data_IF_865864170021
#
_entry.id   IF_865864170021
#
_cell.length_a   1.000
_cell.length_b   1.000
_cell.length_c   1.000
_cell.angle_alpha   90.00
_cell.angle_beta   90.00
_cell.angle_gamma   90.00
#
_symmetry.space_group_name_H-M   'P 1'
#
loop_
_entity.id
_entity.type
_entity.pdbx_description
1 polymer ?
#
# COMPACT_ATOMS: atom_id res chain seq x y z
N UNK A 1 27.56 -50.16 -43.49
CA UNK A 1 27.29 -48.53 -44.04
C UNK A 1 27.76 -47.43 -43.59
N UNK A 2 28.84 -46.41 -43.11
CA UNK A 2 29.27 -45.54 -42.43
C UNK A 2 28.89 -44.21 -42.59
N UNK A 3 27.66 -43.80 -42.16
CA UNK A 3 27.15 -43.07 -41.97
C UNK A 3 28.41 -41.43 -42.10
N UNK A 4 28.78 -40.75 -43.27
CA UNK A 4 29.42 -39.68 -43.17
C UNK A 4 28.71 -38.94 -43.38
N UNK A 5 28.41 -38.60 -41.88
CA UNK A 5 27.44 -36.79 -42.04
C UNK A 5 28.51 -35.70 -42.66
N UNK A 6 27.68 -35.17 -43.58
CA UNK A 6 28.72 -33.70 -44.19
C UNK A 6 28.91 -33.11 -42.49
N UNK A 7 30.10 -32.54 -42.77
CA UNK A 7 31.02 -31.73 -41.50
C UNK A 7 29.80 -30.08 -41.47
N UNK A 8 28.70 -29.49 -42.64
CA UNK A 8 27.86 -28.62 -42.80
C UNK A 8 26.77 -29.00 -41.93
N UNK A 9 26.22 -29.97 -41.75
CA UNK A 9 25.16 -30.85 -41.26
C UNK A 9 25.75 -31.21 -39.58
N UNK A 10 26.75 -30.78 -39.35
CA UNK A 10 27.57 -30.75 -37.96
C UNK A 10 27.02 -29.93 -37.58
N UNK A 11 27.62 -28.69 -38.02
CA UNK A 11 27.89 -27.15 -37.94
C UNK A 11 26.08 -27.13 -37.50
N UNK A 12 25.42 -27.30 -38.38
CA UNK A 12 23.82 -26.93 -38.27
C UNK A 12 23.22 -27.48 -36.69
N UNK A 13 23.68 -28.52 -36.79
CA UNK A 13 23.40 -29.27 -35.43
C UNK A 13 23.78 -28.75 -34.18
N UNK A 14 25.19 -28.40 -33.87
CA UNK A 14 25.52 -27.66 -32.71
C UNK A 14 25.37 -26.28 -32.69
N UNK A 15 24.93 -25.42 -33.76
CA UNK A 15 24.66 -23.98 -33.94
C UNK A 15 23.24 -24.32 -33.38
N UNK A 16 22.23 -24.99 -33.15
CA UNK A 16 20.93 -25.46 -33.15
C UNK A 16 20.90 -25.84 -32.00
N UNK A 17 21.78 -26.26 -31.30
CA UNK A 17 21.77 -27.48 -29.96
C UNK A 17 22.34 -26.02 -29.24
N UNK A 18 23.02 -25.09 -29.22
CA UNK A 18 23.89 -23.81 -28.38
C UNK A 18 22.73 -23.06 -28.86
N UNK A 19 21.80 -22.92 -29.98
CA UNK A 19 20.91 -21.81 -29.34
C UNK A 19 19.51 -22.07 -28.75
N UNK A 20 20.02 -23.51 -28.36
CA UNK A 20 18.56 -24.59 -27.55
C UNK A 20 18.96 -24.59 -26.53
N UNK A 21 20.00 -24.32 -26.01
CA UNK A 21 21.00 -24.20 -24.77
C UNK A 21 20.84 -23.25 -24.42
N UNK A 22 21.29 -22.25 -25.17
CA UNK A 22 21.43 -20.28 -24.75
C UNK A 22 20.08 -20.67 -24.64
N UNK A 23 18.36 -20.84 -24.91
CA UNK A 23 17.62 -20.54 -24.90
C UNK A 23 17.00 -21.42 -23.62
N UNK A 24 17.40 -22.39 -23.36
CA UNK A 24 17.64 -23.04 -22.15
C UNK A 24 17.72 -22.52 -20.62
N UNK A 25 18.83 -22.16 -21.01
CA UNK A 25 19.72 -20.87 -20.34
C UNK A 25 18.81 -19.57 -20.28
N UNK A 26 17.83 -19.14 -20.67
CA UNK A 26 17.15 -18.10 -20.75
C UNK A 26 16.32 -17.88 -19.05
N UNK A 27 16.83 -16.56 -18.88
CA UNK A 27 16.51 -16.53 -17.35
C UNK A 27 15.78 -17.11 -16.95
N UNK A 28 16.40 -17.87 -16.13
CA UNK A 28 14.94 -17.70 -14.49
C UNK A 28 14.54 -17.22 -13.88
N UNK A 29 14.25 -15.86 -14.31
CA UNK A 29 13.75 -15.04 -13.56
C UNK A 29 12.02 -15.58 -13.47
N UNK A 30 11.43 -15.06 -12.22
CA UNK A 30 9.90 -15.31 -11.82
C UNK A 30 9.53 -14.09 -12.70
N UNK A 31 8.00 -14.97 -13.63
CA UNK A 31 7.36 -14.22 -13.80
C UNK A 31 6.67 -12.92 -13.02
N UNK A 32 6.03 -11.53 -13.32
CA UNK A 32 6.01 -11.03 -12.64
C UNK A 32 5.08 -10.21 -13.59
N UNK A 33 3.37 -10.18 -13.61
CA UNK A 33 2.62 -9.70 -14.44
C UNK A 33 2.07 -8.16 -13.54
N UNK A 34 2.21 -7.39 -14.02
CA UNK A 34 2.28 -5.63 -13.47
C UNK A 34 1.62 -5.02 -14.18
N UNK A 35 0.47 -4.71 -13.01
CA UNK A 35 -0.35 -3.70 -13.95
C UNK A 35 -0.32 -2.25 -13.68
N UNK A 36 0.04 -1.96 -12.78
CA UNK A 36 0.35 -0.20 -12.65
C UNK A 36 2.21 0.02 -12.66
N UNK A 37 2.45 0.48 -13.74
CA UNK A 37 4.84 -0.05 -14.20
C UNK A 37 4.58 1.18 -13.16
N UNK A 38 3.72 2.54 -12.76
CA UNK A 38 4.97 2.93 -12.24
C UNK A 38 5.02 2.94 -11.02
N UNK A 39 3.65 2.54 -10.25
CA UNK A 39 3.82 2.24 -9.13
C UNK A 39 4.51 1.22 -8.57
N UNK A 40 4.31 0.17 -9.03
CA UNK A 40 5.21 -0.99 -9.03
C UNK A 40 6.82 -0.53 -9.03
N UNK A 41 7.75 0.22 -9.91
CA UNK A 41 8.89 0.25 -10.23
C UNK A 41 8.73 1.39 -8.53
N UNK A 42 8.19 2.17 -8.12
CA UNK A 42 8.59 2.54 -7.04
C UNK A 42 8.26 1.90 -5.79
N UNK A 43 7.54 0.86 -5.60
CA UNK A 43 8.07 -0.32 -4.58
C UNK A 43 8.89 -1.03 -4.76
N UNK A 44 9.57 -1.12 -6.03
CA UNK A 44 10.58 -2.17 -6.56
C UNK A 44 11.94 -1.71 -5.90
N UNK A 45 11.67 0.14 -5.74
CA UNK A 45 12.92 0.49 -5.76
C UNK A 45 13.04 0.58 -3.78
N UNK A 46 12.19 0.71 -3.54
CA UNK A 46 11.72 1.06 -1.98
C UNK A 46 11.93 -0.35 -1.43
N UNK A 47 11.41 -1.57 -1.97
CA UNK A 47 11.70 -2.74 -1.64
C UNK A 47 12.65 -3.65 -1.96
N UNK A 48 13.25 -3.02 -2.80
CA UNK A 48 14.47 -3.99 -3.75
C UNK A 48 15.12 -5.03 -2.74
N UNK A 49 15.51 -5.33 -1.19
CA UNK A 49 15.68 -6.13 -0.47
C UNK A 49 14.71 -7.39 -0.45
N UNK A 50 13.53 -6.74 -0.35
CA UNK A 50 11.96 -7.74 -0.02
C UNK A 50 11.99 -8.28 -1.10
N UNK A 51 12.44 -7.59 -2.49
CA UNK A 51 11.03 -8.08 -3.98
C UNK A 51 12.58 -9.02 -4.03
N UNK A 52 14.66 -9.03 -4.06
CA UNK A 52 15.06 -9.88 -4.41
C UNK A 52 15.27 -11.01 -3.76
N UNK A 53 14.65 -10.89 -2.41
CA UNK A 53 14.93 -12.01 -1.47
C UNK A 53 13.82 -13.34 -2.20
N UNK A 54 12.54 -12.58 -2.91
CA UNK A 54 11.39 -13.33 -3.25
C UNK A 54 11.59 -13.16 -5.07
N UNK A 55 12.86 -13.43 -5.81
CA UNK A 55 13.21 -13.42 -7.10
C UNK A 55 11.99 -12.48 -7.76
N UNK A 56 11.36 -11.44 -6.95
CA UNK A 56 10.26 -10.47 -7.93
C UNK A 56 11.01 -9.88 -8.60
N UNK A 57 11.83 -9.17 -8.72
CA UNK A 57 13.30 -8.78 -9.04
C UNK A 57 14.63 -9.30 -9.39
N UNK A 58 15.49 -8.81 -10.47
CA UNK A 58 16.82 -9.12 -10.13
C UNK A 58 17.49 -7.96 -9.67
N UNK A 59 18.63 -8.93 -9.47
CA UNK A 59 19.99 -7.65 -8.85
C UNK A 59 19.83 -6.05 -9.62
N UNK A 60 19.52 -6.14 -10.75
CA UNK A 60 19.48 -4.71 -11.46
C UNK A 60 18.19 -3.82 -10.62
N UNK A 61 17.32 -4.64 -10.82
CA UNK A 61 16.10 -4.27 -10.40
C UNK A 61 14.94 -4.33 -11.63
N UNK A 62 15.08 -5.18 -12.19
CA UNK A 62 14.27 -5.63 -13.50
C UNK A 62 13.61 -7.03 -12.69
N UNK A 63 12.22 -7.26 -14.05
CA UNK A 63 11.35 -8.13 -13.47
C UNK A 63 11.12 -8.97 -14.91
N UNK A 64 10.56 -9.94 -15.05
CA UNK A 64 10.42 -11.12 -16.65
C UNK A 64 9.23 -10.33 -16.13
N UNK A 65 8.46 -10.40 -17.45
CA UNK A 65 7.07 -10.53 -17.77
C UNK A 65 6.56 -11.51 -18.31
N UNK A 66 5.31 -11.76 -18.12
CA UNK A 66 4.72 -13.16 -19.11
C UNK A 66 4.76 -13.21 -20.57
N UNK A 67 5.38 -13.85 -21.18
CA UNK A 67 5.45 -13.88 -22.79
C UNK A 67 4.05 -15.24 -23.27
N UNK A 68 3.36 -15.68 -22.58
CA UNK A 68 2.27 -16.97 -23.51
C UNK A 68 1.03 -16.45 -22.62
N UNK A 69 1.27 -15.89 -21.38
CA UNK A 69 -0.44 -15.69 -20.86
C UNK A 69 -0.63 -14.99 -19.66
N UNK A 70 -1.40 -13.49 -19.52
CA UNK A 70 -1.87 -13.14 -18.75
C UNK A 70 -2.86 -13.82 -17.82
N UNK A 71 -2.28 -13.54 -16.37
CA UNK A 71 -2.69 -14.21 -15.43
C UNK A 71 -4.59 -13.87 -15.12
N UNK A 72 -5.08 -14.52 -15.43
CA UNK A 72 -6.71 -14.06 -14.91
C UNK A 72 -6.88 -13.22 -13.46
N UNK A 73 -7.28 -12.26 -13.30
CA UNK A 73 -7.88 -11.18 -12.82
C UNK A 73 -9.27 -11.32 -12.99
N UNK A 74 -9.86 -11.25 -11.27
CA UNK A 74 -11.56 -11.44 -11.34
C UNK A 74 -12.05 -9.83 -11.97
N UNK A 75 -13.23 -10.31 -12.70
CA UNK A 75 -13.87 -9.44 -13.24
C UNK A 75 -13.97 -8.16 -12.37
N UNK A 76 -14.18 -6.96 -12.79
CA UNK A 76 -13.80 -5.82 -11.54
C UNK A 76 -13.30 -5.81 -10.35
N UNK A 77 -12.15 -5.89 -10.97
CA UNK A 77 -11.14 -6.25 -9.63
C UNK A 77 -11.16 -5.73 -8.54
N UNK A 78 -11.74 -3.88 -8.79
CA UNK A 78 -11.79 -2.58 -7.99
C UNK A 78 -13.08 -3.32 -7.14
N UNK A 79 -14.38 -3.53 -7.47
CA UNK A 79 -15.26 -3.79 -6.58
C UNK A 79 -14.92 -5.05 -5.48
N UNK A 80 -14.05 -6.19 -6.15
CA UNK A 80 -13.78 -7.52 -5.76
C UNK A 80 -12.60 -7.05 -4.16
N UNK A 81 -11.83 -6.22 -4.69
CA UNK A 81 -10.70 -5.82 -3.57
C UNK A 81 -11.88 -4.85 -2.41
N UNK A 82 -12.88 -4.27 -3.41
CA UNK A 82 -13.71 -3.29 -1.81
C UNK A 82 -14.75 -4.43 -1.61
N UNK A 83 -14.91 -5.24 -1.88
CA UNK A 83 -15.98 -6.17 -0.82
C UNK A 83 -15.23 -6.92 -0.18
N UNK A 84 -14.00 -7.37 -0.07
CA UNK A 84 -13.17 -8.66 0.28
C UNK A 84 -12.07 -8.32 1.20
N UNK A 85 -11.14 -6.95 1.23
CA UNK A 85 -10.06 -6.55 1.62
C UNK A 85 -10.37 -6.03 3.07
N UNK A 86 -9.49 -6.56 3.54
CA UNK A 86 -9.45 -5.85 5.15
C UNK A 86 -8.73 -5.03 5.58
N UNK A 87 -9.55 -4.15 5.80
CA UNK A 87 -8.59 -2.76 6.40
C UNK A 87 -8.26 -2.84 7.87
N UNK A 88 -7.70 -3.76 8.23
CA UNK A 88 -6.97 -4.38 9.63
C UNK A 88 -5.77 -3.61 9.81
N UNK A 89 -4.88 -3.97 8.68
CA UNK A 89 -3.55 -3.70 8.75
C UNK A 89 -3.27 -1.72 8.85
N UNK A 90 -4.45 -1.11 8.91
CA UNK A 90 -4.46 0.24 8.88
C UNK A 90 -4.15 0.47 10.37
N UNK A 91 -4.48 -0.09 11.50
CA UNK A 91 -5.14 -0.13 12.55
C UNK A 91 -4.71 -0.36 13.60
N UNK A 92 -3.80 -0.14 15.22
CA UNK A 92 -3.38 -0.70 15.88
C UNK A 92 -4.19 -1.13 17.18
N UNK A 93 -5.48 -2.13 17.03
CA UNK A 93 -6.29 -2.63 17.74
C UNK A 93 -7.21 -3.97 16.79
N UNK A 94 -7.17 -4.93 18.07
CA UNK A 94 -7.83 -5.99 17.27
C UNK A 94 -8.60 -6.16 16.05
N UNK A 95 -8.30 -6.70 15.11
CA UNK A 95 -8.89 -6.69 13.89
C UNK A 95 -10.78 -7.45 14.28
N UNK A 96 -11.16 -8.43 15.68
CA UNK A 96 -12.02 -8.56 15.66
C UNK A 96 -13.18 -7.37 15.84
N UNK A 97 -12.56 -6.61 16.22
CA UNK A 97 -13.26 -4.52 16.87
C UNK A 97 -13.32 -4.20 15.41
N UNK A 98 -13.09 -4.44 14.13
CA UNK A 98 -13.05 -3.69 13.19
C UNK A 98 -13.86 -4.64 12.11
N UNK A 99 -14.42 -3.39 11.17
CA UNK A 99 -14.97 -3.82 10.11
C UNK A 99 -14.10 -4.98 9.10
N UNK A 100 -14.79 -5.91 8.83
CA UNK A 100 -13.90 -7.08 8.73
C UNK A 100 -13.40 -6.49 6.72
N UNK A 101 -14.15 -5.65 5.96
CA UNK A 101 -13.59 -5.19 4.82
C UNK A 101 -14.27 -3.86 4.77
N UNK A 102 -13.08 -2.99 3.23
CA UNK A 102 -13.71 -1.93 3.14
C UNK A 102 -14.75 -1.45 2.89
N UNK A 103 -16.00 -2.33 2.21
CA UNK A 103 -17.04 -2.06 1.88
C UNK A 103 -17.88 -2.06 3.14
N UNK A 104 -17.34 -2.57 4.40
CA UNK A 104 -18.30 -3.10 5.83
C UNK A 104 -18.00 -1.76 6.27
N UNK A 105 -16.37 -0.64 6.48
CA UNK A 105 -16.51 -0.13 7.16
C UNK A 105 -16.79 1.52 6.84
N UNK A 106 -17.54 1.16 5.36
CA UNK A 106 -18.12 2.78 4.95
C UNK A 106 -19.30 3.18 6.34
N UNK A 107 -19.27 4.35 6.28
CA UNK A 107 -20.26 5.32 6.94
C UNK A 107 -21.05 6.13 6.05
N UNK A 108 -21.62 7.15 6.93
CA UNK A 108 -22.76 7.99 5.88
C UNK A 108 -21.76 9.06 5.63
N UNK A 109 -21.68 9.31 4.90
CA UNK A 109 -20.81 10.63 3.94
C UNK A 109 -19.75 9.70 3.17
N UNK A 110 -19.31 8.87 2.94
CA UNK A 110 -18.24 7.74 2.67
C UNK A 110 -18.48 7.70 0.71
N UNK A 111 -17.57 8.54 0.29
CA UNK A 111 -17.74 8.26 -1.50
C UNK A 111 -16.47 7.17 -1.85
N UNK A 112 -17.15 6.42 -3.03
CA UNK A 112 -16.00 5.31 -3.87
C UNK A 112 -16.16 5.68 -4.88
N UNK A 113 -14.58 5.29 -5.64
CA UNK A 113 -14.65 5.01 -6.74
C UNK A 113 -14.23 4.24 -7.39
N UNK A 114 -14.55 3.19 -8.43
CA UNK A 114 -14.24 1.80 -8.71
C UNK A 114 -12.97 2.01 -9.95
N UNK A 115 -11.96 1.55 -9.61
CA UNK A 115 -10.65 1.52 -10.70
C UNK A 115 -10.40 0.21 -10.99
N UNK A 116 -10.25 0.29 -12.72
CA UNK A 116 -9.94 -0.87 -13.41
C UNK A 116 -9.02 -2.15 -12.47
N UNK A 117 -8.08 -0.98 -11.41
CA UNK A 117 -7.07 -2.28 -10.41
C UNK A 117 -7.50 -2.09 -9.65
N UNK A 118 -8.33 -1.85 -9.05
CA UNK A 118 -8.26 -1.23 -7.49
C UNK A 118 -9.93 -0.44 -7.28
N UNK A 119 -9.83 0.58 -6.09
CA UNK A 119 -11.03 1.81 -5.71
C UNK A 119 -10.03 3.17 -4.77
N UNK A 120 -10.90 3.95 -5.10
CA UNK A 120 -10.54 4.77 -4.12
C UNK A 120 -12.17 5.15 -3.37
N UNK A 121 -11.72 5.45 -1.74
CA UNK A 121 -12.77 5.82 -1.10
C UNK A 121 -12.30 6.97 -0.40
N UNK A 122 -13.29 8.23 -0.21
CA UNK A 122 -13.02 9.05 0.51
C UNK A 122 -13.79 8.50 1.74
N UNK A 123 -13.17 8.69 3.20
CA UNK A 123 -13.27 8.23 4.67
C UNK A 123 -13.34 9.41 5.62
N UNK A 124 -13.93 10.21 5.76
CA UNK A 124 -14.08 11.06 6.79
C UNK A 124 -13.05 12.03 5.88
N UNK A 125 -11.54 12.67 6.36
CA UNK A 125 -10.58 13.91 6.71
C UNK A 125 -9.54 12.98 5.46
N UNK A 126 -9.29 11.62 5.19
CA UNK A 126 -8.56 11.04 4.56
C UNK A 126 -9.33 10.50 3.12
N UNK A 127 -8.31 10.18 1.90
CA UNK A 127 -8.53 9.65 0.86
C UNK A 127 -7.55 8.14 0.88
N UNK A 128 -8.63 7.26 0.22
CA UNK A 128 -7.43 5.86 0.17
C UNK A 128 -7.67 5.24 -0.67
N UNK A 129 -6.81 5.23 -1.37
CA UNK A 129 -6.74 4.51 -2.97
C UNK A 129 -6.00 2.92 -2.64
N UNK A 130 -6.81 1.82 -2.77
CA UNK A 130 -6.42 0.94 -3.09
C UNK A 130 -5.76 0.48 -4.43
N UNK A 131 -4.73 -0.37 -4.95
CA UNK A 131 -4.86 -0.16 -5.98
C UNK A 131 -3.48 -2.38 -6.03
N UNK A 132 -3.81 -3.02 -7.24
CA UNK A 132 -3.07 -3.81 -7.40
C UNK A 132 -2.07 -3.69 -8.51
N UNK A 133 -0.97 -3.77 -7.69
CA UNK A 133 0.38 -3.64 -8.67
C UNK A 133 0.95 -4.76 -9.81
N UNK A 134 1.19 -5.89 -9.08
CA UNK A 134 1.52 -6.71 -10.03
C UNK A 134 0.71 -8.46 -9.23
N UNK A 135 1.37 -9.41 -10.20
CA UNK A 135 0.83 -10.90 -9.58
C UNK A 135 2.35 -11.48 -9.89
N UNK A 136 2.44 -12.61 -8.88
CA UNK A 136 3.74 -13.15 -9.00
C UNK A 136 3.54 -14.49 -8.38
N UNK A 137 4.08 -15.48 -8.58
CA UNK A 137 4.37 -16.52 -7.51
C UNK A 137 5.52 -16.59 -6.43
N UNK A 138 5.10 -15.54 -5.30
CA UNK A 138 5.70 -15.10 -4.54
C UNK A 138 6.28 -16.40 -3.51
N UNK A 139 5.66 -17.37 -3.34
CA UNK A 139 6.57 -18.32 -2.45
C UNK A 139 6.85 -19.73 -3.19
N UNK A 140 6.97 -19.55 -4.46
CA UNK A 140 7.30 -20.46 -5.59
C UNK A 140 5.98 -21.92 -5.57
N UNK A 141 5.34 -21.38 -5.46
CA UNK A 141 3.92 -22.75 -5.25
C UNK A 141 3.47 -22.84 -6.37
N UNK A 142 3.86 -22.18 -7.74
CA UNK A 142 3.22 -22.30 -9.19
C UNK A 142 1.55 -21.33 -8.91
N UNK A 143 1.33 -20.47 -7.93
CA UNK A 143 -0.07 -19.39 -8.30
C UNK A 143 0.40 -18.44 -7.12
N UNK A 144 -0.21 -17.37 -8.62
CA UNK A 144 0.24 -16.15 -8.34
C UNK A 144 -0.45 -15.21 -6.86
N UNK A 145 0.64 -14.85 -6.15
CA UNK A 145 0.17 -13.70 -5.29
C UNK A 145 -0.05 -12.57 -5.45
N UNK A 146 -0.84 -11.60 -4.75
CA UNK A 146 -0.69 -10.33 -5.28
C UNK A 146 -0.03 -9.01 -4.44
N UNK A 147 0.31 -8.25 -5.16
CA UNK A 147 1.31 -7.18 -4.56
C UNK A 147 -0.05 -6.14 -4.46
N UNK A 148 -0.13 -5.70 -3.68
CA UNK A 148 -0.93 -4.19 -3.44
C UNK A 148 -0.12 -2.67 -2.90
N UNK A 149 -0.55 -1.73 -3.03
CA UNK A 149 -0.69 -0.80 -2.39
C UNK A 149 -1.83 -0.14 -1.85
N UNK A 150 -1.34 0.18 -0.52
CA UNK A 150 -3.15 1.20 -0.19
C UNK A 150 -2.41 2.42 0.44
N UNK A 151 -2.76 3.58 -0.23
CA UNK A 151 -2.52 4.92 -0.33
C UNK A 151 -3.24 5.73 0.89
N UNK A 152 -2.83 6.02 1.87
CA UNK A 152 -3.66 7.07 2.53
C UNK A 152 -2.95 8.54 2.78
N UNK A 153 -3.82 9.61 2.06
CA UNK A 153 -3.71 10.87 2.31
C UNK A 153 -4.55 12.00 2.33
N UNK A 154 -4.35 12.44 3.46
CA UNK A 154 -5.49 13.43 4.07
C UNK A 154 -6.03 14.39 2.84
N UNK A 155 -7.12 14.82 2.97
CA UNK A 155 -7.72 15.85 1.87
C UNK A 155 -6.55 17.39 2.22
N UNK A 156 -6.39 17.49 3.56
CA UNK A 156 -5.86 18.63 3.93
C UNK A 156 -4.33 18.58 4.74
N UNK A 157 -3.63 19.09 4.13
CA UNK A 157 -2.06 19.17 4.91
C UNK A 157 -1.18 17.72 3.64
N UNK A 158 -0.73 18.68 2.05
CA UNK A 158 -0.81 17.64 0.64
C UNK A 158 0.65 17.51 1.04
N UNK A 159 1.22 17.34 1.91
CA UNK A 159 2.59 15.88 1.90
C UNK A 159 2.85 15.08 2.92
N UNK A 160 1.57 15.05 4.03
CA UNK A 160 1.43 13.83 4.62
C UNK A 160 0.75 12.94 3.80
N UNK A 161 1.65 11.67 3.69
CA UNK A 161 0.97 10.36 2.89
C UNK A 161 1.39 8.96 4.03
N UNK A 162 0.47 8.14 3.61
CA UNK A 162 1.30 6.46 4.33
C UNK A 162 0.83 5.39 3.11
N UNK A 163 1.65 4.72 2.63
CA UNK A 163 2.04 4.24 2.11
C UNK A 163 2.29 2.29 2.48
N UNK A 164 0.97 1.39 2.48
CA UNK A 164 0.90 0.56 2.92
C UNK A 164 1.31 -0.89 2.13
N UNK A 165 2.40 -1.36 1.53
CA UNK A 165 2.76 -2.36 0.90
C UNK A 165 1.91 -3.68 1.07
N UNK A 166 1.33 -4.30 0.82
CA UNK A 166 0.47 -5.69 0.93
C UNK A 166 1.25 -6.75 -0.15
N UNK A 167 0.75 -7.96 0.80
CA UNK A 167 0.76 -9.24 0.06
C UNK A 167 -0.49 -9.93 0.30
N UNK A 168 -1.22 -10.37 -0.79
CA UNK A 168 -2.50 -11.63 -0.38
C UNK A 168 -1.94 -12.48 -0.97
N UNK A 169 -1.38 -13.34 -0.12
CA UNK A 169 -1.47 -14.97 -0.14
C UNK A 169 -2.36 -15.67 -0.74
N UNK A 170 -3.71 -15.35 -0.93
CA UNK A 170 -5.04 -16.21 -0.98
C UNK A 170 -5.92 -15.18 -1.76
N UNK A 171 -5.27 -15.23 -3.25
CA UNK A 171 -6.68 -14.26 -3.68
C UNK A 171 -8.02 -14.17 -3.74
N UNK A 172 -8.50 -15.84 -3.33
CA UNK A 172 -9.30 -16.53 -3.79
C UNK A 172 -10.24 -16.67 -2.42
N UNK A 173 -9.64 -15.96 -1.44
CA UNK A 173 -10.20 -16.30 -0.16
C UNK A 173 -11.31 -15.14 0.00
N UNK A 174 -12.56 -15.65 0.92
CA UNK A 174 -13.72 -14.81 1.15
C UNK A 174 -13.37 -13.86 1.76
N UNK A 175 -12.33 -13.54 2.48
CA UNK A 175 -12.15 -11.99 3.19
C UNK A 175 -10.13 -12.09 2.79
N UNK A 176 -9.64 -11.14 2.27
CA UNK A 176 -8.26 -11.26 1.45
C UNK A 176 -7.89 -10.52 3.37
N UNK A 177 -7.02 -11.10 4.04
CA UNK A 177 -6.24 -11.04 5.20
C UNK A 177 -4.57 -10.51 4.45
N UNK A 178 -4.64 -9.14 4.17
CA UNK A 178 -2.91 -9.12 3.24
C UNK A 178 -1.73 -9.09 4.81
N UNK A 179 -1.44 -9.67 4.26
CA UNK A 179 0.57 -9.45 4.96
C UNK A 179 1.03 -8.23 4.54
N UNK A 180 1.38 -7.53 6.01
CA UNK A 180 2.23 -6.28 5.84
C UNK A 180 3.36 -6.51 5.00
N UNK A 181 4.00 -5.48 4.14
CA UNK A 181 5.29 -5.64 3.92
C UNK A 181 6.46 -4.77 4.57
N UNK A 182 5.55 -3.32 4.30
CA UNK A 182 6.14 -2.37 4.64
C UNK A 182 5.10 -1.23 4.86
N UNK A 183 6.02 -0.25 5.46
CA UNK A 183 5.10 0.80 5.83
C UNK A 183 6.04 1.97 5.20
N UNK A 184 5.55 2.88 4.36
CA UNK A 184 6.13 4.27 3.65
C UNK A 184 5.47 5.45 4.40
N UNK A 185 5.93 5.75 5.20
CA UNK A 185 5.22 7.10 6.23
C UNK A 185 5.75 9.15 5.47
N UNK A 186 5.46 9.73 5.18
CA UNK A 186 5.62 10.88 5.08
C UNK A 186 5.00 11.97 5.64
N UNK A 187 5.48 12.19 7.05
CA UNK A 187 5.25 13.32 7.44
C UNK A 187 5.97 14.87 7.25
N UNK A 188 4.49 15.72 6.96
CA UNK A 188 5.28 17.46 6.60
C UNK A 188 6.59 16.79 5.47
N UNK A 189 7.73 16.90 5.86
CA UNK A 189 9.18 17.14 5.17
C UNK A 189 10.13 16.08 4.91
N UNK A 190 9.45 14.65 5.82
CA UNK A 190 10.44 13.57 6.20
C UNK A 190 9.33 12.36 5.66
N UNK A 191 10.15 11.28 4.58
CA UNK A 191 9.81 10.11 4.57
C UNK A 191 10.65 8.96 5.46
N UNK A 192 9.86 8.00 5.77
CA UNK A 192 10.73 7.13 6.98
C UNK A 192 9.69 5.59 6.10
N UNK A 193 10.54 5.00 5.46
CA UNK A 193 10.24 3.40 4.98
C UNK A 193 10.67 2.62 6.40
N UNK A 194 9.39 1.55 6.56
CA UNK A 194 9.04 0.85 7.91
C UNK A 194 9.68 -0.60 7.18
N UNK A 195 10.26 -1.53 7.45
CA UNK A 195 10.81 -2.98 6.82
C UNK A 195 10.25 -4.20 7.68
N UNK A 196 9.89 -5.06 7.71
CA UNK A 196 9.74 -6.22 8.54
C UNK A 196 8.59 -5.55 9.83
N UNK A 197 7.48 -5.34 9.64
CA UNK A 197 6.42 -4.93 10.70
C UNK A 197 5.69 -6.23 11.24
N UNK A 198 6.96 -6.46 12.55
CA UNK A 198 5.95 -7.24 12.89
C UNK A 198 4.79 -7.33 13.63
N UNK A 199 3.52 -7.69 13.67
CA UNK A 199 2.12 -7.40 13.95
C UNK A 199 1.70 -7.30 15.34
N UNK A 200 3.33 -7.90 16.37
CA UNK A 200 3.41 -8.15 17.51
C UNK A 200 3.73 -6.64 17.69
N UNK A 201 4.17 -6.43 17.54
CA UNK A 201 5.55 -4.72 17.58
C UNK A 201 5.51 -3.48 16.62
N UNK A 202 4.21 -2.96 16.36
CA UNK A 202 4.58 -2.04 15.08
C UNK A 202 5.16 -0.57 15.75
N UNK A 203 6.53 -0.15 14.69
CA UNK A 203 6.53 1.16 15.35
C UNK A 203 6.15 1.86 14.45
N UNK A 204 6.08 3.54 14.77
CA UNK A 204 5.35 4.41 14.91
C UNK A 204 3.46 3.98 14.72
N UNK A 205 3.25 4.77 15.81
CA UNK A 205 2.20 6.32 16.34
C UNK A 205 2.84 7.23 15.07
N UNK A 206 1.96 8.50 14.32
CA UNK A 206 2.73 9.72 14.23
C UNK A 206 3.34 9.83 15.76
N UNK A 207 4.43 10.49 15.80
CA UNK A 207 4.48 11.48 17.10
C UNK A 207 3.43 12.36 16.99
N UNK A 208 2.71 11.84 18.14
CA UNK A 208 1.48 13.15 18.44
C UNK A 208 2.62 14.10 18.60
N UNK A 209 1.99 15.15 17.87
CA UNK A 209 2.45 16.60 18.09
C UNK A 209 1.91 16.86 19.29
N UNK A 210 3.16 16.94 20.31
CA UNK A 210 3.22 17.46 21.29
C UNK A 210 2.44 19.08 21.27
N UNK A 211 1.36 19.25 21.29
CA UNK A 211 0.85 20.35 21.46
C UNK A 211 1.28 20.63 22.84
N UNK A 212 2.10 21.56 22.56
CA UNK A 212 3.01 21.86 23.90
C UNK A 212 1.65 23.01 24.55
N UNK A 213 0.43 22.54 25.19
CA UNK A 213 -0.63 23.19 25.85
C UNK A 213 0.30 23.79 26.71
N UNK A 214 0.71 25.15 26.57
CA UNK A 214 1.13 25.81 27.24
C UNK A 214 -0.08 26.01 28.74
N UNK A 215 0.57 25.03 29.76
CA UNK A 215 0.20 24.56 30.84
C UNK A 215 -0.41 25.95 31.49
N UNK A 216 -1.55 26.84 31.51
CA UNK A 216 -1.47 28.59 31.63
C UNK A 216 -2.54 29.21 31.66
N UNK A 217 -3.59 28.33 31.87
CA UNK A 217 -4.89 28.61 32.18
C UNK A 217 -5.78 27.72 32.74
N UNK A 218 -5.08 27.74 33.90
CA UNK A 218 -6.36 26.76 35.12
C UNK A 218 -7.42 28.03 35.10
N UNK A 219 -8.51 27.35 34.49
CA UNK A 219 -10.01 27.96 34.98
C UNK A 219 -10.25 28.43 36.63
N UNK A 220 -9.56 29.37 37.25
CA UNK A 220 -10.11 28.93 38.51
C UNK A 220 -11.56 29.70 38.45
N UNK A 221 -12.33 28.40 38.45
CA UNK A 221 -13.59 28.95 39.33
C UNK A 221 -13.96 29.58 40.16
N UNK A 222 -13.74 31.44 40.35
CA UNK A 222 -14.11 31.88 41.80
C UNK A 222 -15.70 31.44 41.92
N UNK A 223 -16.22 31.56 43.33
CA UNK A 223 -17.13 31.30 43.66
C UNK A 223 -17.90 32.42 43.33
N UNK A 224 -19.34 32.79 43.13
CA UNK A 224 -19.92 33.66 42.97
C UNK A 224 -19.70 34.82 43.74
N UNK A 225 -19.60 36.34 43.62
CA UNK A 225 -19.47 37.26 44.31
C UNK A 225 -17.71 37.89 44.15
N UNK A 226 -16.76 37.27 43.63
CA UNK A 226 -15.28 38.55 44.03
C UNK A 226 -15.62 39.42 43.42
N UNK A 227 -15.03 40.65 43.59
CA UNK A 227 -14.71 41.76 42.74
C UNK A 227 -13.95 41.29 41.93
N UNK A 228 -13.74 42.06 40.05
CA UNK A 228 -12.78 42.08 39.43
C UNK A 228 -11.12 43.01 40.32
N UNK A 229 -10.08 42.39 39.75
CA UNK A 229 -9.06 42.72 40.38
C UNK A 229 -8.52 44.01 39.52
N UNK A 230 -7.90 44.87 40.07
CA UNK A 230 -7.72 46.03 39.61
C UNK A 230 -6.79 46.40 38.54
N UNK A 231 -6.70 46.41 37.19
CA UNK A 231 -6.20 46.65 36.05
C UNK A 231 -6.31 46.13 34.79
N UNK A 232 -7.57 44.99 34.54
CA UNK A 232 -8.40 44.66 33.48
C UNK A 232 -8.47 45.71 32.57
N UNK A 233 -8.52 45.56 31.34
CA UNK A 233 -9.09 46.40 30.11
C UNK A 233 -10.27 46.37 29.65
N UNK A 234 -11.17 47.34 30.12
CA UNK A 234 -12.14 47.52 29.67
C UNK A 234 -12.60 47.00 28.03
N UNK A 235 -12.81 46.05 27.90
CA UNK A 235 -13.69 45.85 26.43
C UNK A 235 -14.73 46.42 25.97
N UNK A 236 -15.46 46.98 25.92
CA UNK A 236 -16.69 47.20 25.94
C UNK A 236 -17.16 46.51 24.68
N UNK A 237 -18.12 45.41 25.42
CA UNK A 237 -18.98 43.99 24.02
C UNK A 237 -19.79 44.85 23.23
N UNK A 238 -19.84 45.61 22.01
CA UNK A 238 -21.17 46.05 21.65
C UNK A 238 -22.03 44.34 20.86
N UNK A 239 -23.23 44.51 21.56
CA UNK A 239 -23.77 43.46 20.80
C UNK A 239 -24.28 43.60 19.90
N UNK A 240 -24.84 42.53 18.78
CA UNK A 240 -24.77 43.16 17.62
C UNK A 240 -25.89 42.74 17.55
N UNK A 241 -27.10 43.24 17.32
CA UNK A 241 -28.64 42.59 17.12
C UNK A 241 -28.59 42.55 15.86
N UNK A 242 -28.85 41.36 14.79
CA UNK A 242 -29.33 41.21 13.71
C UNK A 242 -30.44 39.80 13.82
N UNK A 243 -32.04 40.21 13.76
CA UNK A 243 -32.94 39.85 13.88
C UNK A 243 -34.01 40.19 13.16
N UNK A 244 -34.37 40.56 11.80
CA UNK A 244 -35.56 40.55 11.02
C UNK A 244 -35.26 40.64 9.37
#
# INVERSE_FOLDING_TARGET
>A
MSARFSLSMRLFFTTCLCLCVCLAAGCSGKQVHVTVENEFNTMAKRLAPVLKAHSVIDEHGAYVAPVFSTPELPPQLGEYLFQRLSPAFRFKVDPALLPPTFALSRTAGDTVEMQPYGFMLGQGADIVTVTLLAQTDWNDDGLNEWLLLCRVKPIIGKNNMRDYYLLIEKPGASILVPKLLAVYDCLSQSCKLFVDVDQKKPPYAPEETTIEVKIGQKDVTLPPNTPPPPGAPQHEFKESKLGE
#
